data_IF_922173388704
#
_entry.id   IF_922173388704
#
_cell.length_a   1.000
_cell.length_b   1.000
_cell.length_c   1.000
_cell.angle_alpha   90.00
_cell.angle_beta   90.00
_cell.angle_gamma   90.00
#
_symmetry.space_group_name_H-M   'P 1'
#
loop_
_entity.id
_entity.type
_entity.pdbx_description
1 polymer ?
#
# COMPACT_ATOMS: atom_id res chain seq x y z
N UNK A 1 9.23 -7.75 7.89
CA UNK A 1 8.13 -7.29 8.49
C UNK A 1 6.94 -7.82 8.24
N UNK A 2 5.70 -7.71 9.52
CA UNK A 2 4.95 -8.57 9.61
C UNK A 2 3.67 -8.22 8.38
N UNK A 3 2.56 -8.73 8.20
CA UNK A 3 1.88 -8.09 7.27
C UNK A 3 0.76 -7.65 7.74
N UNK A 4 0.73 -7.17 9.30
CA UNK A 4 -0.42 -6.87 10.23
C UNK A 4 0.78 -5.19 10.29
N UNK A 5 1.62 -5.01 10.42
CA UNK A 5 2.63 -4.28 10.81
C UNK A 5 2.15 -3.08 9.36
N UNK A 6 2.54 -3.63 8.14
CA UNK A 6 2.26 -3.09 6.71
C UNK A 6 0.94 -2.47 6.83
N UNK A 7 -0.02 -3.51 7.20
CA UNK A 7 -1.71 -3.18 7.11
C UNK A 7 -1.79 -1.81 8.11
N UNK A 8 -1.03 -1.79 9.05
CA UNK A 8 -1.01 -0.40 10.28
C UNK A 8 -0.35 0.78 9.60
N UNK A 9 0.86 0.46 8.83
CA UNK A 9 1.17 1.70 8.17
C UNK A 9 0.10 2.31 6.93
N UNK A 10 0.03 1.71 6.25
CA UNK A 10 -0.21 2.05 5.33
C UNK A 10 -1.96 2.06 5.62
N UNK A 11 -3.03 1.82 6.67
CA UNK A 11 -4.02 2.80 6.89
C UNK A 11 -3.80 3.74 7.68
N UNK A 12 -2.74 3.96 8.15
CA UNK A 12 -2.42 5.32 8.57
C UNK A 12 -2.01 6.39 7.46
N UNK A 13 -1.24 5.65 6.18
CA UNK A 13 -1.04 6.62 5.29
C UNK A 13 -2.35 7.29 4.77
N UNK A 14 -3.22 6.54 4.34
CA UNK A 14 -4.64 6.89 3.71
C UNK A 14 -5.14 7.78 4.54
N UNK A 15 -5.59 7.84 5.93
CA UNK A 15 -5.90 8.15 6.66
C UNK A 15 -5.22 9.79 6.58
N UNK A 16 -3.60 10.12 6.60
CA UNK A 16 -3.08 11.50 6.15
C UNK A 16 -3.29 11.68 4.71
N UNK A 17 -3.57 10.92 4.05
CA UNK A 17 -3.63 11.59 2.39
C UNK A 17 -5.52 12.25 2.31
N UNK A 18 -6.74 11.13 2.77
CA UNK A 18 -7.46 11.54 2.93
C UNK A 18 -8.18 12.66 3.78
N UNK A 19 -7.52 13.04 4.98
CA UNK A 19 -7.66 14.20 5.71
C UNK A 19 -8.86 13.27 6.77
N UNK A 20 -9.04 11.89 6.93
CA UNK A 20 -10.20 11.30 7.25
C UNK A 20 -10.00 11.35 8.87
N UNK A 21 -10.41 11.98 10.07
CA UNK A 21 -10.26 11.77 11.01
C UNK A 21 -10.34 10.43 11.27
N UNK A 22 -9.12 10.27 12.88
CA UNK A 22 -9.06 8.89 13.06
C UNK A 22 -10.31 7.99 13.35
N UNK A 23 -11.33 8.81 13.54
CA UNK A 23 -12.55 7.77 13.56
C UNK A 23 -13.41 6.71 12.35
N UNK A 24 -12.37 6.67 11.63
CA UNK A 24 -13.04 6.02 10.59
C UNK A 24 -12.40 5.03 10.07
N UNK A 25 -13.06 3.58 10.09
CA UNK A 25 -12.24 2.14 10.14
C UNK A 25 -12.22 1.73 8.38
N UNK A 26 -10.96 1.81 8.45
CA UNK A 26 -10.43 1.44 7.07
C UNK A 26 -10.33 -0.76 7.15
N UNK A 27 -11.10 -1.20 6.34
CA UNK A 27 -11.01 -2.35 6.65
C UNK A 27 -10.02 -3.08 5.96
N UNK A 28 -9.40 -4.27 5.76
CA UNK A 28 -8.38 -4.61 4.60
C UNK A 28 -9.20 -5.07 3.40
N UNK A 29 -10.88 -5.11 3.40
CA UNK A 29 -11.60 -5.35 1.53
C UNK A 29 -11.75 -3.76 1.72
N UNK A 30 -11.86 -2.79 1.91
CA UNK A 30 -11.85 -1.12 1.31
C UNK A 30 -11.21 -1.24 0.04
N UNK A 31 -12.18 -0.71 -0.50
CA UNK A 31 -12.13 -0.33 -2.24
C UNK A 31 -10.80 0.80 -1.88
N UNK A 32 -9.86 1.24 -2.40
CA UNK A 32 -9.04 2.12 -2.42
C UNK A 32 -10.00 3.53 -3.37
N UNK A 33 -10.35 3.35 -4.34
CA UNK A 33 -11.31 4.16 -5.12
C UNK A 33 -12.38 4.46 -4.47
N UNK A 34 -13.45 3.73 -3.61
CA UNK A 34 -14.05 4.60 -2.80
C UNK A 34 -13.51 5.44 -1.45
N UNK A 35 -12.38 5.61 -1.29
CA UNK A 35 -11.75 6.63 0.13
C UNK A 35 -10.37 7.67 -0.92
N UNK A 36 -10.05 7.34 -1.88
CA UNK A 36 -8.92 8.05 -2.41
C UNK A 36 -9.84 8.52 -3.63
N UNK A 37 -8.86 9.42 -4.24
CA UNK A 37 -8.97 10.12 -5.80
C UNK A 37 -8.02 9.49 -6.42
N UNK A 38 -8.03 10.16 -7.76
CA UNK A 38 -6.42 9.53 -8.38
C UNK A 38 -5.16 10.14 -8.31
N UNK A 39 -5.59 11.47 -7.61
CA UNK A 39 -4.22 12.37 -7.03
C UNK A 39 -3.25 11.44 -6.02
N UNK A 40 -4.29 11.04 -5.22
CA UNK A 40 -4.28 10.34 -3.84
C UNK A 40 -3.89 8.98 -4.10
N UNK A 41 -4.07 8.18 -4.59
CA UNK A 41 -4.03 7.35 -5.19
C UNK A 41 -2.22 6.88 -5.95
N UNK A 42 -1.95 7.82 -6.35
CA UNK A 42 -0.48 8.02 -6.81
C UNK A 42 0.40 9.04 -5.40
N UNK A 43 0.16 9.63 -4.96
CA UNK A 43 0.44 9.75 -3.98
C UNK A 43 0.64 8.69 -2.56
N UNK A 44 -0.57 7.94 -2.78
CA UNK A 44 -0.16 6.65 -2.10
C UNK A 44 0.75 5.12 -2.53
N UNK A 45 0.92 5.33 -4.03
CA UNK A 45 1.85 4.29 -4.46
C UNK A 45 3.37 5.10 -4.31
N UNK A 46 3.45 6.65 -4.57
CA UNK A 46 4.82 7.01 -4.62
C UNK A 46 5.43 6.65 -2.55
N UNK A 47 4.32 6.95 -1.39
CA UNK A 47 4.84 7.13 -0.12
C UNK A 47 5.34 5.12 -0.22
N UNK A 48 4.18 4.59 -0.09
CA UNK A 48 4.99 2.79 -0.43
C UNK A 48 5.92 2.61 -0.78
N UNK A 49 6.73 3.03 -1.90
CA UNK A 49 7.63 3.03 -2.86
C UNK A 49 8.70 3.43 -2.33
N UNK A 50 9.08 4.99 -1.57
CA UNK A 50 9.59 6.03 -0.57
C UNK A 50 10.27 5.01 0.35
N UNK A 51 9.05 4.48 1.39
CA UNK A 51 8.96 3.70 2.69
C UNK A 51 9.79 2.64 2.63
N UNK A 52 9.48 2.04 1.31
CA UNK A 52 9.87 0.68 1.73
C UNK A 52 11.20 0.19 0.25
N UNK A 53 11.50 1.42 -0.44
CA UNK A 53 12.68 1.12 -1.18
C UNK A 53 11.87 0.26 -2.55
N UNK A 54 10.80 0.28 -2.56
CA UNK A 54 9.86 -0.50 -3.67
C UNK A 54 9.87 0.13 -5.01
N UNK A 55 8.85 -0.22 -5.78
CA UNK A 55 8.96 0.47 -7.61
C UNK A 55 7.43 -0.16 -7.59
N UNK A 56 6.44 -0.50 -6.88
CA UNK A 56 5.48 -0.24 -7.03
C UNK A 56 4.20 0.43 -8.19
N UNK A 57 3.79 0.17 -8.95
CA UNK A 57 2.80 0.43 -10.15
C UNK A 57 4.24 0.49 -11.66
N UNK A 58 5.13 0.05 -10.93
CA UNK A 58 6.27 -0.12 -12.60
C UNK A 58 6.10 -1.06 -13.57
N UNK A 59 5.43 -2.50 -12.85
CA UNK A 59 4.97 -3.28 -14.13
C UNK A 59 3.72 -3.39 -14.44
N UNK A 60 3.61 -3.58 -15.48
CA UNK A 60 1.93 -3.88 -16.63
C UNK A 60 1.48 -4.85 -15.93
N UNK A 61 0.09 -4.68 -15.06
CA UNK A 61 -0.23 -5.16 -13.57
C UNK A 61 -0.03 -5.29 -12.10
N UNK A 62 0.45 -4.41 -12.08
CA UNK A 62 0.49 -3.67 -10.70
C UNK A 62 -0.74 -3.38 -10.73
N UNK A 63 -1.71 -2.85 -11.27
CA UNK A 63 -2.75 -2.24 -11.03
C UNK A 63 -3.71 -3.17 -10.47
N UNK A 64 -3.89 -4.21 -10.66
CA UNK A 64 -4.94 -5.31 -9.83
C UNK A 64 -4.71 -5.32 -8.40
N UNK A 65 -3.28 -4.85 -8.05
CA UNK A 65 -3.22 -4.96 -6.38
C UNK A 65 -3.75 -3.64 -5.66
N UNK A 66 -3.74 -2.62 -6.42
CA UNK A 66 -4.26 -0.91 -6.11
C UNK A 66 -6.11 -1.58 -6.22
N UNK A 67 -6.59 -2.54 -5.89
CA UNK A 67 -7.85 -2.32 -6.09
C UNK A 67 -8.83 -2.56 -4.67
N UNK A 68 -8.25 -3.27 -3.32
CA UNK A 68 -8.47 -3.36 -2.09
C UNK A 68 -7.49 -3.41 -0.84
N UNK A 69 -7.31 -2.88 0.25
CA UNK A 69 -6.06 -2.55 0.57
C UNK A 69 -5.40 -3.89 1.07
N UNK A 70 -6.25 -4.43 1.30
CA UNK A 70 -5.23 -6.14 1.72
C UNK A 70 -4.61 -6.78 0.69
N UNK A 71 -5.00 -6.14 -0.32
CA UNK A 71 -4.12 -6.78 -2.03
C UNK A 71 -2.37 -5.86 -2.07
N UNK A 72 -3.12 -4.35 -2.01
CA UNK A 72 -1.65 -4.01 -1.47
C UNK A 72 -0.94 -4.38 -0.34
N UNK A 73 -1.19 -4.60 0.83
CA UNK A 73 -0.63 -5.40 1.65
C UNK A 73 -0.01 -6.60 1.56
N UNK A 74 -1.11 -7.18 0.59
CA UNK A 74 -0.04 -8.41 0.52
C UNK A 74 1.06 -8.29 -0.68
N UNK A 75 0.46 -7.54 -1.53
CA UNK A 75 1.95 -7.18 -2.66
C UNK A 75 3.36 -6.69 -1.80
N UNK A 76 3.14 -5.71 -0.92
CA UNK A 76 4.28 -5.20 -0.08
C UNK A 76 5.34 -5.90 0.74
N UNK A 77 3.99 -6.94 1.22
CA UNK A 77 4.85 -7.71 2.18
C UNK A 77 5.65 -8.64 0.82
N UNK A 78 4.85 -9.26 0.19
CA UNK A 78 5.88 -10.49 -0.93
C UNK A 78 7.13 -9.30 -1.60
N UNK A 79 6.40 -8.51 -1.83
CA UNK A 79 7.76 -7.35 -2.72
C UNK A 79 8.99 -6.96 -1.51
N UNK A 80 8.99 -6.87 -0.06
CA UNK A 80 9.61 -6.78 0.89
C UNK A 80 10.83 -7.94 0.90
N UNK A 81 9.97 -9.32 1.16
CA UNK A 81 10.26 -10.47 1.15
C UNK A 81 11.25 -10.99 0.08
N UNK A 82 10.87 -10.51 -0.53
CA UNK A 82 11.40 -11.22 -2.52
C UNK A 82 12.57 -10.19 -2.55
N UNK A 83 12.65 -8.54 -1.92
CA UNK A 83 13.74 -7.54 -1.97
C UNK A 83 15.27 -8.42 -1.12
N UNK A 84 14.71 -8.57 0.25
CA UNK A 84 15.27 -9.15 0.95
C UNK A 84 16.09 -10.85 0.29
N UNK A 85 15.71 -11.12 -0.06
CA UNK A 85 15.83 -12.73 -0.73
C UNK A 85 17.53 -12.34 -1.86
N UNK A 86 16.84 -11.53 -2.49
CA UNK A 86 17.81 -10.82 -3.34
C UNK A 86 18.86 -10.27 -3.18
N UNK A 87 18.90 -9.53 -1.88
CA UNK A 87 20.21 -8.97 -1.35
C UNK A 87 21.01 -9.95 -0.63
N UNK A 88 20.67 -10.96 -0.68
CA UNK A 88 20.96 -12.28 0.03
C UNK A 88 21.63 -12.90 -0.52
N UNK A 89 21.76 -12.84 -1.75
CA UNK A 89 22.34 -13.57 -3.30
C UNK A 89 23.84 -13.01 -3.86
#
# INVERSE_FOLDING_TARGET
>A
MEKHEIEQVLKNQIRVINHCGDSVEIAGETKLRDILDSVDILQFVFNINKEYGLSFGNNIGDEKYLTTLDKVVSWVHSAINKKAEDDRK
#
